data_IF_361910265953
#
_entry.id   IF_361910265953
#
_cell.length_a   1.000
_cell.length_b   1.000
_cell.length_c   1.000
_cell.angle_alpha   90.00
_cell.angle_beta   90.00
_cell.angle_gamma   90.00
#
_symmetry.space_group_name_H-M   'P 1'
#
loop_
_entity.id
_entity.type
_entity.pdbx_description
1 polymer ?
#
# COMPACT_ATOMS: atom_id res chain seq x y z
N UNK A 1 23.24 -2.52 -3.55
CA UNK A 1 22.01 -1.48 -4.21
C UNK A 1 21.11 -1.67 -3.19
N UNK A 2 19.87 -0.88 -3.02
CA UNK A 2 18.89 -0.67 -1.73
C UNK A 2 18.31 -1.62 -1.36
N UNK A 3 17.98 -2.63 -2.42
CA UNK A 3 17.77 -3.65 -2.25
C UNK A 3 18.23 -5.10 -1.31
N UNK A 4 19.93 -5.09 -1.46
CA UNK A 4 20.59 -5.82 -0.69
C UNK A 4 20.62 -5.25 0.66
N UNK A 5 20.34 -4.27 1.06
CA UNK A 5 20.52 -4.01 2.50
C UNK A 5 18.85 -4.10 3.37
N UNK A 6 18.09 -3.90 2.50
CA UNK A 6 16.69 -4.75 2.77
C UNK A 6 16.68 -5.80 2.71
N UNK A 7 17.62 -7.17 2.34
CA UNK A 7 16.98 -8.28 2.46
C UNK A 7 16.89 -9.18 3.70
N UNK A 8 17.92 -8.84 4.27
CA UNK A 8 17.72 -9.23 5.75
C UNK A 8 17.06 -8.34 7.07
N UNK A 9 15.73 -7.20 6.36
CA UNK A 9 14.83 -6.29 7.32
C UNK A 9 13.73 -7.00 7.56
N UNK A 10 13.46 -7.56 8.32
CA UNK A 10 11.73 -8.10 8.67
C UNK A 10 10.64 -6.92 8.70
N UNK A 11 11.18 -5.45 8.83
CA UNK A 11 10.07 -4.24 9.17
C UNK A 11 10.73 -3.17 8.49
N UNK A 12 9.91 -2.40 8.11
CA UNK A 12 10.42 -0.99 7.10
C UNK A 12 9.38 0.04 8.05
N UNK A 13 9.80 1.07 8.52
CA UNK A 13 9.21 2.36 9.04
C UNK A 13 8.74 3.81 7.88
N UNK A 14 7.23 3.46 8.32
CA UNK A 14 7.04 5.49 7.11
C UNK A 14 6.30 5.82 8.19
N UNK A 15 6.50 6.52 8.67
CA UNK A 15 6.10 7.30 10.21
C UNK A 15 5.39 8.51 9.87
N UNK A 16 4.54 9.45 9.33
CA UNK A 16 3.70 11.03 9.42
C UNK A 16 3.22 10.93 10.43
N UNK A 17 3.26 12.49 10.45
CA UNK A 17 2.37 13.83 11.01
C UNK A 17 1.27 13.75 10.39
N UNK A 18 0.02 14.03 10.85
CA UNK A 18 -1.61 14.30 10.62
C UNK A 18 -0.93 15.84 9.48
N UNK A 19 -1.52 15.85 7.94
CA UNK A 19 -0.67 16.77 7.32
C UNK A 19 -1.70 15.78 6.02
N UNK A 20 -2.20 17.51 5.56
CA UNK A 20 -2.97 17.53 4.26
C UNK A 20 -1.96 16.86 3.25
N UNK A 21 -1.02 17.04 2.79
CA UNK A 21 0.14 16.17 1.91
C UNK A 21 0.53 14.91 1.96
N UNK A 22 0.11 14.63 3.54
CA UNK A 22 0.65 13.11 3.74
C UNK A 22 -0.61 12.37 3.81
N UNK A 23 -1.53 12.75 3.25
CA UNK A 23 -2.88 12.38 3.09
C UNK A 23 -3.05 12.14 1.57
N UNK A 24 -2.33 12.84 0.86
CA UNK A 24 -2.56 12.48 -0.96
C UNK A 24 -1.16 12.15 -1.87
N UNK A 25 -0.11 11.87 -0.99
CA UNK A 25 1.18 12.12 -1.51
C UNK A 25 1.25 10.04 -1.46
N UNK A 26 1.33 10.01 -2.65
CA UNK A 26 1.93 8.79 -2.84
C UNK A 26 3.49 8.34 -1.86
N UNK A 27 3.36 7.27 -0.95
CA UNK A 27 4.42 7.40 -0.09
C UNK A 27 5.36 6.35 -0.97
N UNK A 28 6.88 6.80 -1.86
CA UNK A 28 7.66 5.89 -2.86
C UNK A 28 8.33 4.95 -2.15
N UNK A 29 8.61 5.09 -0.59
CA UNK A 29 9.44 4.43 0.13
C UNK A 29 8.75 2.93 0.27
N UNK A 30 7.35 2.84 0.27
CA UNK A 30 6.40 2.04 0.68
C UNK A 30 6.83 1.18 -0.29
N UNK A 31 6.59 1.57 -1.98
CA UNK A 31 6.82 0.67 -2.80
C UNK A 31 8.02 -0.12 -2.72
N UNK A 32 9.15 0.36 -1.91
CA UNK A 32 10.77 -0.06 -1.81
C UNK A 32 10.61 -0.86 -1.36
N UNK A 33 10.33 -0.64 0.13
CA UNK A 33 10.10 -1.86 1.01
C UNK A 33 8.95 -2.95 0.34
N UNK A 34 8.37 -2.76 -0.03
CA UNK A 34 7.01 -4.25 -0.56
C UNK A 34 7.91 -4.67 -1.69
N UNK A 35 8.67 -4.30 -2.56
CA UNK A 35 9.59 -4.66 -3.61
C UNK A 35 10.98 -5.65 -2.58
N UNK A 36 10.84 -5.54 -1.70
CA UNK A 36 12.12 -6.11 -0.93
C UNK A 36 11.73 -7.36 0.16
N UNK A 37 10.05 -7.34 0.16
CA UNK A 37 9.44 -7.93 0.84
C UNK A 37 9.40 -7.61 2.47
N UNK A 38 9.73 -6.33 2.79
CA UNK A 38 9.73 -5.89 3.91
C UNK A 38 8.01 -5.45 4.19
N UNK A 39 7.91 -5.72 5.81
CA UNK A 39 6.87 -5.73 6.07
C UNK A 39 6.75 -4.06 6.12
N UNK A 40 5.68 -3.47 6.23
CA UNK A 40 5.52 -1.56 6.39
C UNK A 40 5.43 -1.74 7.70
N UNK A 41 5.62 -0.93 8.32
CA UNK A 41 4.81 -0.28 9.62
C UNK A 41 4.98 1.39 9.29
N UNK A 42 3.87 1.38 9.24
CA UNK A 42 3.22 3.09 9.04
C UNK A 42 2.01 3.89 9.38
N UNK A 43 2.35 4.84 9.68
CA UNK A 43 0.89 6.00 9.97
C UNK A 43 -0.12 6.18 9.28
N UNK A 44 -1.31 5.74 9.93
CA UNK A 44 -2.84 5.87 9.21
C UNK A 44 -3.32 7.36 8.33
N UNK A 45 -2.00 8.32 8.89
CA UNK A 45 -2.19 9.22 8.39
C UNK A 45 -1.80 9.29 6.04
N UNK A 46 -0.66 7.98 6.16
CA UNK A 46 -0.72 7.62 4.77
C UNK A 46 -2.24 7.39 3.95
N UNK A 47 -3.16 7.93 4.22
CA UNK A 47 -4.32 7.68 3.78
C UNK A 47 -5.11 6.96 2.81
N UNK A 48 -4.43 6.84 1.39
CA UNK A 48 -4.57 6.27 0.54
C UNK A 48 -3.82 5.04 0.38
N UNK A 49 -3.08 4.83 1.48
CA UNK A 49 -2.16 3.46 1.09
C UNK A 49 -2.99 2.52 2.00
N UNK A 50 -3.34 2.92 3.46
CA UNK A 50 -3.98 2.68 4.37
C UNK A 50 -5.13 2.44 4.21
N UNK A 51 -6.14 2.82 3.37
CA UNK A 51 -7.62 2.57 2.66
C UNK A 51 -7.29 1.23 2.06
N UNK A 52 -6.45 0.88 1.27
CA UNK A 52 -5.87 -0.30 0.22
C UNK A 52 -5.74 -1.23 0.83
N UNK A 53 -4.62 -1.18 1.95
CA UNK A 53 -4.26 -2.45 2.60
C UNK A 53 -4.98 -2.32 3.87
N UNK A 54 -6.23 -2.41 4.36
CA UNK A 54 -6.86 -2.35 5.48
C UNK A 54 -7.30 -4.11 5.36
N UNK A 55 -7.06 -4.85 4.42
CA UNK A 55 -7.24 -6.21 4.27
C UNK A 55 -6.54 -7.23 3.92
N UNK A 56 -4.78 -6.35 4.47
CA UNK A 56 -3.90 -7.04 4.23
C UNK A 56 -3.20 -7.62 5.57
N UNK A 57 -3.02 -9.12 5.67
CA UNK A 57 -2.10 -9.29 6.70
C UNK A 57 -0.83 -8.63 6.52
N UNK A 58 0.11 -8.51 5.43
CA UNK A 58 1.82 -8.26 6.42
C UNK A 58 1.92 -6.99 5.55
N UNK A 59 0.67 -5.99 6.54
CA UNK A 59 1.25 -4.25 6.64
C UNK A 59 0.96 -4.06 8.52
N UNK A 60 1.64 -3.04 8.79
CA UNK A 60 1.00 -2.37 10.04
C UNK A 60 0.71 -1.19 10.38
N UNK A 61 -0.65 -0.86 9.99
CA UNK A 61 -1.13 0.38 10.13
C UNK A 61 -0.71 0.67 11.79
N UNK A 62 -0.31 1.92 12.32
CA UNK A 62 -0.10 2.37 13.32
C UNK A 62 -1.05 3.80 13.39
N UNK A 63 -1.51 4.20 14.73
CA UNK A 63 -2.34 5.16 15.17
C UNK A 63 -1.12 6.32 15.78
N UNK A 64 -0.53 5.61 16.51
CA UNK A 64 0.58 6.04 17.79
C UNK A 64 1.88 4.93 17.60
N UNK A 65 2.75 5.22 18.75
CA UNK A 65 4.01 4.31 18.60
C UNK A 65 3.79 3.41 19.77
N UNK A 66 2.71 3.03 19.75
CA UNK A 66 2.10 1.53 20.45
C UNK A 66 2.58 0.38 19.98
N UNK A 67 3.11 -0.67 20.04
CA UNK A 67 3.15 -1.40 19.69
C UNK A 67 1.70 -2.64 19.41
N UNK A 68 1.06 -2.72 18.01
CA UNK A 68 -0.37 -2.86 17.71
C UNK A 68 -0.20 -4.60 18.06
N UNK A 69 -1.61 -5.32 18.34
CA UNK A 69 -1.36 -6.44 18.36
C UNK A 69 -1.37 -7.85 17.17
N UNK A 70 -1.30 -6.60 15.98
CA UNK A 70 -0.94 -6.92 14.85
C UNK A 70 0.55 -7.29 14.41
N UNK A 71 1.15 -6.28 14.77
CA UNK A 71 2.96 -5.94 14.81
C UNK A 71 3.70 -7.27 16.07
N UNK A 72 2.81 -7.16 17.17
CA UNK A 72 3.05 -8.40 18.38
C UNK A 72 2.56 -9.80 17.47
N UNK A 73 1.87 -10.04 16.87
CA UNK A 73 1.99 -11.38 16.15
C UNK A 73 2.54 -11.71 15.32
N UNK A 74 2.99 -10.73 14.34
CA UNK A 74 3.71 -10.53 12.97
C UNK A 74 5.55 -11.00 13.78
N UNK A 75 5.81 -10.65 15.04
CA UNK A 75 7.34 -10.56 15.60
C UNK A 75 7.28 -12.22 15.99
N UNK A 76 6.30 -12.75 16.46
CA UNK A 76 6.66 -14.15 16.89
C UNK A 76 6.25 -15.30 15.88
N UNK A 77 5.42 -14.64 15.07
CA UNK A 77 4.84 -15.84 13.87
C UNK A 77 5.79 -16.20 12.62
N UNK A 78 5.74 -17.63 12.05
CA UNK A 78 6.66 -17.33 10.90
C UNK A 78 5.38 -16.85 9.63
N UNK A 79 6.09 -15.94 8.72
CA UNK A 79 6.01 -15.44 7.74
C UNK A 79 5.34 -16.61 6.51
N UNK A 80 3.74 -16.56 5.82
CA UNK A 80 3.63 -16.75 4.73
C UNK A 80 4.17 -16.36 3.27
N UNK A 81 5.17 -16.63 3.14
CA UNK A 81 5.85 -16.06 2.18
C UNK A 81 4.83 -16.00 0.94
N UNK A 82 4.24 -17.03 0.73
CA UNK A 82 3.35 -16.82 -0.60
C UNK A 82 2.22 -15.96 -0.67
N UNK A 83 1.33 -15.67 0.85
CA UNK A 83 0.38 -14.99 0.47
C UNK A 83 1.08 -13.32 0.68
N UNK A 84 1.65 -13.15 1.85
CA UNK A 84 3.14 -12.14 1.98
C UNK A 84 3.31 -11.61 0.08
N UNK A 85 3.75 -12.16 -0.85
CA UNK A 85 4.10 -11.67 -2.12
C UNK A 85 2.88 -11.63 -2.75
N UNK A 86 1.60 -12.63 -2.59
CA UNK A 86 0.05 -11.96 -3.22
C UNK A 86 -0.50 -10.68 -2.87
N UNK A 87 -0.30 -10.68 -1.42
CA UNK A 87 -0.73 -9.07 -1.16
C UNK A 87 0.34 -7.58 -2.03
N UNK A 88 1.59 -8.19 -1.70
CA UNK A 88 2.16 -7.42 -2.64
C UNK A 88 2.26 -6.91 -3.68
N UNK A 89 2.09 -8.15 -4.37
CA UNK A 89 1.66 -8.51 -6.02
C UNK A 89 0.29 -7.41 -6.38
N UNK A 90 -0.34 -7.67 -5.52
CA UNK A 90 -1.85 -6.90 -5.61
C UNK A 90 -1.76 -5.21 -5.81
N UNK A 91 -1.33 -5.00 -4.91
CA UNK A 91 -0.32 -3.44 -4.73
C UNK A 91 0.44 -3.16 -6.28
N UNK A 92 1.12 -4.09 -6.78
CA UNK A 92 2.08 -3.68 -7.70
C UNK A 92 0.99 -3.63 -9.35
N UNK A 93 0.69 -4.40 -8.97
CA UNK A 93 -0.80 -4.65 -10.43
C UNK A 93 -2.10 -3.76 -10.47
N UNK A 94 -2.32 -2.64 -9.42
CA UNK A 94 -3.36 -2.00 -9.57
C UNK A 94 -2.68 -0.57 -8.62
N UNK A 95 -2.53 -0.56 -7.23
CA UNK A 95 -2.07 0.67 -6.75
C UNK A 95 -0.73 1.39 -7.51
N UNK A 96 0.43 0.47 -7.65
CA UNK A 96 1.41 1.22 -8.34
C UNK A 96 1.89 1.29 -10.17
N UNK A 97 0.27 0.73 -10.56
CA UNK A 97 0.22 -0.01 -11.91
C UNK A 97 0.20 1.24 -12.66
N UNK A 98 0.63 1.94 -13.47
CA UNK A 98 -0.09 3.31 -14.24
C UNK A 98 -0.81 2.63 -15.12
N UNK A 99 -0.86 1.84 -16.21
CA UNK A 99 -1.36 0.90 -16.63
C UNK A 99 -3.13 0.57 -16.44
N UNK A 100 -3.27 0.39 -15.11
CA UNK A 100 -4.31 0.05 -14.18
C UNK A 100 -5.24 1.41 -14.18
N UNK A 101 -4.39 2.35 -14.27
CA UNK A 101 -5.26 3.82 -13.88
C UNK A 101 -5.53 4.34 -15.03
N UNK A 102 -4.83 4.05 -16.23
CA UNK A 102 -5.31 4.39 -17.33
C UNK A 102 -6.37 3.83 -18.28
N UNK A 103 -6.59 2.48 -17.96
CA UNK A 103 -7.64 2.05 -18.07
C UNK A 103 -8.81 1.94 -17.58
N UNK A 104 -8.51 2.17 -15.77
CA UNK A 104 -10.26 2.62 -15.33
C UNK A 104 -10.05 4.52 -15.85
N UNK A 105 -9.46 4.98 -15.66
CA UNK A 105 -10.28 6.55 -16.54
C UNK A 105 -10.78 6.61 -18.04
N UNK A 106 -9.87 6.12 -18.54
CA UNK A 106 -10.48 5.54 -20.07
C UNK A 106 -12.53 5.04 -19.47
N UNK A 107 -12.33 4.25 -18.98
CA UNK A 107 -13.77 3.47 -18.56
C UNK A 107 -14.59 4.50 -18.13
N UNK A 108 -13.95 4.89 -17.04
CA UNK A 108 -15.00 6.21 -16.25
C UNK A 108 -14.97 7.09 -17.19
N UNK A 109 -14.18 7.36 -17.73
CA UNK A 109 -14.49 8.90 -19.52
C UNK A 109 -15.77 8.54 -20.01
N UNK A 110 -15.38 7.44 -20.78
CA UNK A 110 -16.83 6.86 -21.67
C UNK A 110 -18.07 7.03 -21.15
N UNK A 111 -18.27 6.17 -19.67
CA UNK A 111 -19.70 6.30 -19.12
C UNK A 111 -19.91 7.70 -18.59
N UNK A 112 -19.22 8.58 -18.36
CA UNK A 112 -19.41 10.45 -18.25
C UNK A 112 -19.73 10.74 -19.55
N UNK A 113 -18.76 10.38 -20.59
CA UNK A 113 -19.51 11.02 -21.97
C UNK A 113 -20.75 10.20 -22.58
N UNK A 114 -21.08 8.67 -22.95
CA UNK A 114 -22.70 8.24 -22.61
C UNK A 114 -23.54 9.19 -21.72
N UNK A 115 -23.51 8.94 -20.48
CA UNK A 115 -24.55 9.63 -19.59
C UNK A 115 -24.62 11.13 -19.70
N UNK A 116 -23.85 11.83 -20.39
CA UNK A 116 -24.34 13.48 -21.03
C UNK A 116 -24.59 13.68 -22.68
N UNK A 117 -23.79 12.29 -23.27
CA UNK A 117 -24.19 12.61 -24.86
C UNK A 117 -25.30 11.13 -25.48
N UNK A 118 -25.36 10.09 -25.05
CA UNK A 118 -25.87 9.33 -24.88
C UNK A 118 -27.23 8.90 -24.90
N UNK A 119 -27.79 9.99 -24.21
CA UNK A 119 -29.73 10.40 -24.85
C UNK A 119 -29.75 10.79 -26.01
N UNK A 120 -30.00 9.98 -26.83
CA UNK A 120 -31.13 10.58 -28.12
C UNK A 120 -32.16 9.30 -28.29
#
# INVERSE_FOLDING_TARGET
MMTEALADVKFGFVLREEDPVNCVATPTKLSSYLSAGVIPIFSKYLKDFYNRTNSFEYVVPVSDFNPSEKLQKLLVEEIDTKKLISEYRELFNTYYNPQYYIKKYKEKMCELLEEKYGSK
#
